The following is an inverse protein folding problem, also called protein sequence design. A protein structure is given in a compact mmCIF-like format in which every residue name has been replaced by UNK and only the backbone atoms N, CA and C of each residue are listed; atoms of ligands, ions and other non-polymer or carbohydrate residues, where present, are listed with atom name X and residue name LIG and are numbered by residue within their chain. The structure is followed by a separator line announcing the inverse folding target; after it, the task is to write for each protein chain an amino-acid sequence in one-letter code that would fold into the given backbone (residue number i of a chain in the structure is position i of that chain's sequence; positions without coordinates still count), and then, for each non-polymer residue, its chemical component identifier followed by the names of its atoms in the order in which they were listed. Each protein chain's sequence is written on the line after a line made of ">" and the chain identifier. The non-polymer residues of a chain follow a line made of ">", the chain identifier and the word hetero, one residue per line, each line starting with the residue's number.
data_IF_505252724016
#
_entry.id   IF_505252724016
#
_cell.length_a   1.000
_cell.length_b   1.000
_cell.length_c   1.000
_cell.angle_alpha   90.00
_cell.angle_beta   90.00
_cell.angle_gamma   90.00
#
_symmetry.space_group_name_H-M   'P 1'
#
loop_
_entity.id
_entity.type
_entity.pdbx_description
1 polymer ?
#
# COMPACT_ATOMS: atom_id res chain seq x y z
N UNK A 1 6.98 9.36 9.69
CA UNK A 1 7.78 9.68 8.63
C UNK A 1 7.05 9.73 7.31
N UNK A 2 6.40 9.23 7.08
CA UNK A 2 5.44 8.57 5.36
C UNK A 2 4.26 9.62 5.74
N UNK A 3 3.34 9.14 6.84
CA UNK A 3 2.20 10.03 6.81
C UNK A 3 2.30 11.42 6.87
N UNK A 4 3.77 11.67 7.79
CA UNK A 4 3.57 13.16 7.65
C UNK A 4 4.22 14.11 6.11
N UNK A 5 4.58 12.77 5.25
CA UNK A 5 5.05 13.62 4.35
C UNK A 5 4.35 13.74 3.29
N UNK A 6 2.44 12.80 3.26
CA UNK A 6 1.23 12.90 2.79
C UNK A 6 1.05 14.13 3.48
N UNK A 7 0.72 14.72 4.47
CA UNK A 7 0.31 15.90 4.93
C UNK A 7 0.91 17.35 4.31
N UNK A 8 2.48 16.97 4.30
CA UNK A 8 3.26 18.43 4.36
C UNK A 8 3.11 18.52 2.63
N UNK A 9 2.52 17.50 1.58
CA UNK A 9 2.26 17.65 0.43
C UNK A 9 0.95 18.17 0.24
N UNK A 10 -0.44 17.62 0.88
CA UNK A 10 -1.11 18.15 0.68
C UNK A 10 -1.40 19.70 1.27
N UNK A 11 -0.69 20.11 2.26
CA UNK A 11 -0.58 21.05 2.86
C UNK A 11 -0.03 22.45 2.04
N UNK A 12 1.00 21.73 1.21
CA UNK A 12 2.05 22.69 -0.01
C UNK A 12 1.00 22.98 -1.13
N UNK A 13 -0.84 22.36 -0.87
CA UNK A 13 -1.55 22.40 -2.31
C UNK A 13 -1.46 21.55 -3.68
N UNK A 14 -0.77 20.38 -3.39
CA UNK A 14 -0.87 19.29 -4.10
C UNK A 14 -2.56 18.83 -3.45
N UNK A 15 -3.41 18.52 -4.82
CA UNK A 15 -4.79 18.03 -4.62
C UNK A 15 -4.60 16.28 -4.29
N UNK A 16 -4.96 16.06 -3.35
CA UNK A 16 -5.35 14.41 -3.07
C UNK A 16 -5.82 13.48 -4.25
N UNK A 17 -5.62 12.50 -4.53
CA UNK A 17 -5.96 11.29 -5.20
C UNK A 17 -5.97 12.09 -6.49
N UNK A 18 -4.93 12.71 -7.12
CA UNK A 18 -4.57 13.59 -8.37
C UNK A 18 -3.19 13.89 -8.63
N UNK A 19 -2.61 14.23 -7.47
CA UNK A 19 -1.25 14.85 -7.55
C UNK A 19 -0.62 14.09 -6.12
N UNK A 20 -1.07 13.38 -5.32
CA UNK A 20 -0.59 12.99 -4.15
C UNK A 20 -1.89 11.65 -3.62
N UNK A 21 -1.01 10.26 -3.76
CA UNK A 21 -1.08 9.27 -3.24
C UNK A 21 -0.82 8.44 -2.34
N UNK A 22 -1.83 7.60 -1.20
CA UNK A 22 -1.00 6.41 -0.25
C UNK A 22 -0.94 5.47 -1.00
N UNK A 23 0.21 4.87 -1.00
CA UNK A 23 0.17 3.30 -1.30
C UNK A 23 0.54 2.60 -0.37
N UNK A 24 -0.09 1.63 -0.20
CA UNK A 24 0.31 0.35 1.19
C UNK A 24 0.25 -1.14 0.59
N UNK A 25 1.48 -2.25 0.96
CA UNK A 25 1.99 -3.29 0.50
C UNK A 25 0.75 -4.39 1.84
N UNK A 26 -0.54 -4.78 0.91
CA UNK A 26 -1.47 -5.00 2.17
C UNK A 26 -0.91 -7.04 2.35
N UNK A 27 -0.06 -6.99 1.07
CA UNK A 27 0.85 -8.53 1.51
C UNK A 27 1.53 -8.64 2.80
N UNK A 28 1.89 -7.47 3.97
CA UNK A 28 2.66 -7.14 4.69
C UNK A 28 1.73 -6.68 6.11
N UNK A 29 0.28 -6.02 5.57
CA UNK A 29 -1.03 -5.60 6.55
C UNK A 29 -1.67 -6.39 7.12
N UNK A 30 -2.28 -6.50 8.17
CA UNK A 30 -3.18 -6.83 8.41
C UNK A 30 -4.43 -6.10 8.25
N UNK A 31 -5.77 -6.58 8.57
CA UNK A 31 -6.68 -5.94 8.25
C UNK A 31 -7.07 -4.52 9.23
N UNK A 32 -6.71 -5.05 10.37
CA UNK A 32 -6.98 -4.12 11.62
C UNK A 32 -5.33 -2.97 11.47
N UNK A 33 -4.76 -3.18 10.66
CA UNK A 33 -3.58 -2.09 10.72
C UNK A 33 -3.99 -1.44 9.36
N UNK A 34 -4.48 -1.84 8.23
CA UNK A 34 -4.88 -1.07 6.88
C UNK A 34 -6.13 0.04 7.86
N UNK A 35 -7.39 -0.47 8.46
CA UNK A 35 -8.37 0.09 8.67
C UNK A 35 -7.98 1.63 9.89
N UNK A 36 -6.32 1.09 10.41
CA UNK A 36 -6.15 2.40 11.39
C UNK A 36 -5.21 3.41 10.06
N UNK A 37 -4.52 2.67 9.10
CA UNK A 37 -4.21 3.62 8.26
C UNK A 37 -5.24 4.44 7.50
N UNK A 38 -6.09 3.68 7.06
CA UNK A 38 -7.27 4.71 6.38
C UNK A 38 -8.07 5.79 7.44
N UNK A 39 -7.57 5.76 8.37
CA UNK A 39 -8.42 6.36 9.39
C UNK A 39 -7.05 7.50 9.63
N UNK A 40 -6.63 7.09 9.71
CA UNK A 40 -4.85 8.13 9.50
C UNK A 40 -4.81 8.97 8.46
N UNK A 41 -5.01 8.22 7.58
CA UNK A 41 -5.39 9.58 5.84
C UNK A 41 -6.47 10.21 6.13
N UNK A 42 -7.59 9.58 6.47
CA UNK A 42 -8.86 10.41 6.51
C UNK A 42 -8.65 11.68 7.55
N UNK A 43 -7.87 11.33 8.45
CA UNK A 43 -7.24 13.19 9.06
C UNK A 43 -6.33 13.75 8.34
N UNK A 44 -5.49 13.63 8.16
CA UNK A 44 -5.10 14.49 6.49
C UNK A 44 -6.08 15.22 6.06
N UNK A 45 -6.54 14.22 5.01
CA UNK A 45 -7.74 14.41 4.17
C UNK A 45 -8.50 13.16 3.84
N UNK A 46 -10.00 14.14 3.56
CA UNK A 46 -11.16 12.25 3.41
C UNK A 46 -11.15 11.90 2.36
N UNK A 47 -10.24 12.69 1.22
CA UNK A 47 -9.86 11.83 -0.04
C UNK A 47 -8.95 10.43 -0.12
N UNK A 48 -8.08 11.08 0.90
CA UNK A 48 -6.94 9.81 0.73
C UNK A 48 -7.04 8.65 1.20
N UNK A 49 -8.35 8.33 2.07
CA UNK A 49 -8.62 7.13 2.67
C UNK A 49 -9.44 6.21 1.34
N UNK A 50 -9.89 7.21 0.40
CA UNK A 50 -10.59 6.29 -0.98
C UNK A 50 -9.76 5.76 -1.83
N UNK A 51 -8.59 6.67 -2.09
CA UNK A 51 -7.32 6.40 -3.32
C UNK A 51 -6.25 5.71 -2.90
N UNK A 52 -6.62 5.12 -1.73
CA UNK A 52 -5.14 4.40 -1.82
C UNK A 52 -4.75 2.98 -2.80
N UNK A 53 -3.52 3.31 -3.38
CA UNK A 53 -3.04 2.11 -3.79
C UNK A 53 -2.85 1.14 -3.13
N UNK A 54 -3.35 -0.16 -3.19
CA UNK A 54 -3.47 -1.53 -2.78
C UNK A 54 -2.98 -2.38 -3.50
N UNK A 55 -0.65 -2.41 -3.10
CA UNK A 55 -0.49 -3.23 -3.62
C UNK A 55 -0.26 -4.82 -2.91
N UNK A 56 0.17 -6.33 -3.72
CA UNK A 56 0.42 -7.10 -3.24
C UNK A 56 1.94 -7.78 -4.25
N UNK A 57 2.55 -8.56 -3.23
CA UNK A 57 3.98 -9.62 -3.59
C UNK A 57 3.26 -10.41 -4.51
N UNK A 58 4.07 -10.15 -5.78
CA UNK A 58 4.02 -11.29 -6.70
C UNK A 58 5.07 -12.03 -6.98
N UNK A 59 4.96 -13.21 -6.56
CA UNK A 59 5.84 -14.17 -6.24
C UNK A 59 7.06 -14.81 -7.57
N UNK A 60 7.20 -13.97 -8.27
CA UNK A 60 8.69 -14.24 -9.27
C UNK A 60 9.49 -15.04 -8.16
N UNK A 61 10.49 -15.97 -9.15
CA UNK A 61 11.84 -16.74 -8.44
C UNK A 61 12.96 -16.01 -7.73
N UNK A 62 12.68 -14.85 -8.33
CA UNK A 62 13.65 -13.98 -8.09
C UNK A 62 13.32 -12.88 -6.30
N UNK A 63 11.69 -13.13 -6.32
CA UNK A 63 11.04 -12.25 -5.37
C UNK A 63 11.71 -13.22 -4.11
N UNK A 64 11.19 -14.88 -4.27
CA UNK A 64 10.62 -15.59 -3.41
C UNK A 64 12.38 -15.72 -2.45
N UNK A 65 13.34 -15.66 -3.49
CA UNK A 65 14.59 -15.74 -3.27
C UNK A 65 15.26 -14.93 -2.35
N UNK A 66 14.54 -13.40 -2.79
CA UNK A 66 14.75 -12.22 -1.44
C UNK A 66 14.53 -12.55 -0.19
N UNK A 67 13.07 -12.73 -0.31
CA UNK A 67 11.59 -12.99 0.56
C UNK A 67 12.69 -13.64 1.66
N UNK A 68 13.22 -14.90 1.27
CA UNK A 68 13.63 -16.36 2.32
C UNK A 68 14.92 -15.49 3.15
N UNK A 69 15.70 -15.07 2.20
CA UNK A 69 17.21 -14.55 2.71
C UNK A 69 17.16 -13.70 3.87
N UNK A 70 15.89 -12.53 3.23
CA UNK A 70 15.55 -11.42 4.43
C UNK A 70 14.46 -11.71 5.89
N UNK A 71 14.40 -13.31 5.70
CA UNK A 71 13.46 -13.46 6.45
C UNK A 71 11.99 -13.15 6.50
N UNK A 72 11.35 -12.43 5.59
CA UNK A 72 10.42 -11.65 5.55
C UNK A 72 9.29 -12.90 4.95
N UNK A 73 8.05 -12.77 5.38
CA UNK A 73 6.60 -14.00 4.83
C UNK A 73 5.92 -12.86 4.77
N UNK A 74 5.04 -13.07 3.65
CA UNK A 74 3.71 -11.69 3.09
C UNK A 74 2.79 -12.73 4.23
N UNK A 75 1.66 -12.18 4.27
CA UNK A 75 0.30 -12.85 4.84
C UNK A 75 -0.71 -13.27 3.19
N UNK A 76 -0.26 -12.35 2.26
CA UNK A 76 -0.83 -12.72 1.37
C UNK A 76 0.06 -12.53 0.23
N UNK A 77 0.36 -13.66 -0.94
CA UNK A 77 1.22 -12.87 -2.01
C UNK A 77 0.39 -13.72 -3.65
N UNK A 78 0.69 -13.33 -4.75
CA UNK A 78 0.03 -14.03 -5.76
C UNK A 78 1.42 -14.63 -6.67
N UNK A 79 0.88 -15.82 -7.34
CA UNK A 79 2.08 -16.04 -8.55
C UNK A 79 1.50 -15.32 -9.57
N UNK A 80 2.85 -15.08 -10.39
CA UNK A 80 2.60 -14.43 -11.85
C UNK A 80 1.77 -14.89 -13.16
N UNK A 81 1.43 -16.43 -12.83
CA UNK A 81 0.09 -17.06 -13.46
C UNK A 81 -1.40 -17.15 -12.68
N UNK A 82 -1.34 -16.32 -11.28
CA UNK A 82 -2.56 -16.83 -10.40
C UNK A 82 -2.81 -14.85 -9.71
N UNK A 83 -2.52 -14.23 -11.01
CA UNK A 83 -2.79 -12.92 -10.58
C UNK A 83 -4.61 -12.58 -10.63
N UNK A 84 -5.05 -12.31 -9.93
CA UNK A 84 -6.74 -12.01 -10.21
C UNK A 84 -6.78 -11.09 -11.38
N UNK A 85 -8.33 -10.84 -12.05
CA UNK A 85 -8.34 -10.43 -12.87
C UNK A 85 -8.62 -9.09 -12.39
N UNK A 86 -9.18 -8.50 -11.25
CA UNK A 86 -9.66 -7.31 -10.90
C UNK A 86 -8.59 -6.35 -10.54
N UNK A 87 -6.89 -7.21 -10.64
CA UNK A 87 -5.47 -6.39 -10.52
C UNK A 87 -4.81 -6.15 -11.60
N UNK A 88 -5.34 -6.94 -13.02
CA UNK A 88 -4.57 -6.75 -14.02
C UNK A 88 -5.38 -4.80 -15.06
#
# INVERSE_FOLDING_TARGET
>A
MQLKALENLVEAGLEPCIRVYPAVMLSFSSSREYENLRSRLAEIDPMLEKCIDEEYVILYPHVKQLLEKRKLKPNIAYRPDGIPESMI
#
